data_IF_083731877169
#
_entry.id   IF_083731877169
#
_cell.length_a   1.000
_cell.length_b   1.000
_cell.length_c   1.000
_cell.angle_alpha   90.00
_cell.angle_beta   90.00
_cell.angle_gamma   90.00
#
_symmetry.space_group_name_H-M   'P 1'
#
loop_
_entity.id
_entity.type
_entity.pdbx_description
1 polymer ?
#
# COMPACT_ATOMS: atom_id res chain seq x y z
N UNK A 1 -8.13 19.08 -2.57
CA UNK A 1 -8.89 19.72 -4.11
C UNK A 1 -8.33 19.58 -5.28
N UNK A 2 -8.82 19.58 -6.75
CA UNK A 2 -8.44 18.85 -7.76
C UNK A 2 -8.82 20.25 -9.06
N UNK A 3 -7.87 20.88 -9.19
CA UNK A 3 -8.00 21.95 -10.10
C UNK A 3 -7.80 21.33 -11.32
N UNK A 4 -8.80 20.88 -12.41
CA UNK A 4 -8.21 20.40 -13.83
C UNK A 4 -7.54 22.01 -14.82
N UNK A 5 -6.85 21.85 -15.79
CA UNK A 5 -6.42 22.72 -16.92
C UNK A 5 -6.16 22.27 -17.78
N UNK A 6 -7.18 22.88 -18.53
CA UNK A 6 -7.18 22.46 -20.14
C UNK A 6 -5.88 23.09 -20.92
N UNK A 7 -4.76 22.30 -21.47
CA UNK A 7 -3.57 22.86 -22.09
C UNK A 7 -4.00 22.07 -23.44
N UNK A 8 -3.33 22.85 -24.72
CA UNK A 8 -3.30 22.38 -26.11
C UNK A 8 -1.75 21.22 -26.25
N UNK A 9 -0.88 21.74 -25.38
CA UNK A 9 0.40 20.10 -25.15
C UNK A 9 1.03 20.49 -24.20
N UNK A 10 1.33 19.56 -23.29
CA UNK A 10 1.26 18.96 -22.03
C UNK A 10 3.34 19.23 -21.80
N UNK A 11 3.75 19.22 -22.55
CA UNK A 11 5.36 19.02 -22.70
C UNK A 11 5.79 20.84 -22.67
N UNK A 12 5.20 21.36 -23.54
CA UNK A 12 5.68 22.82 -23.84
C UNK A 12 5.10 23.94 -22.20
N UNK A 13 3.62 23.18 -22.18
CA UNK A 13 3.06 23.88 -20.59
C UNK A 13 3.86 23.51 -19.33
N UNK A 14 4.25 21.74 -19.59
CA UNK A 14 4.74 21.74 -18.22
C UNK A 14 6.26 22.20 -18.55
N UNK A 15 7.23 22.24 -19.44
CA UNK A 15 8.63 22.54 -19.22
C UNK A 15 8.23 24.31 -19.00
N UNK A 16 7.86 25.00 -19.14
CA UNK A 16 7.81 26.54 -18.73
C UNK A 16 7.70 26.71 -17.55
N UNK A 17 8.91 27.38 -17.09
CA UNK A 17 9.02 27.61 -15.47
C UNK A 17 7.98 28.48 -14.74
N UNK A 18 7.30 29.55 -15.24
CA UNK A 18 6.58 30.41 -14.91
C UNK A 18 5.10 29.34 -14.41
N UNK A 19 4.55 28.97 -15.73
CA UNK A 19 3.61 27.91 -15.02
C UNK A 19 4.15 26.56 -14.11
N UNK A 20 5.24 26.42 -14.36
CA UNK A 20 5.68 25.14 -12.51
C UNK A 20 5.92 26.02 -11.51
N UNK A 21 6.05 26.96 -11.43
CA UNK A 21 6.59 28.32 -9.99
C UNK A 21 4.91 28.41 -9.65
N UNK A 22 3.52 28.46 -10.96
CA UNK A 22 2.41 29.28 -10.41
C UNK A 22 1.95 27.80 -10.00
N UNK A 23 1.96 26.51 -10.69
CA UNK A 23 1.83 25.00 -9.73
C UNK A 23 1.67 25.02 -8.67
N UNK A 24 3.39 25.03 -8.21
CA UNK A 24 4.25 24.99 -6.86
C UNK A 24 3.56 26.14 -5.48
N UNK A 25 3.04 27.36 -6.01
CA UNK A 25 2.78 28.18 -5.63
C UNK A 25 0.80 27.74 -4.82
N UNK A 26 0.40 27.01 -5.83
CA UNK A 26 -1.23 26.90 -5.94
C UNK A 26 -1.13 25.33 -4.84
N UNK A 27 -0.65 24.44 -5.20
CA UNK A 27 0.00 23.30 -4.53
C UNK A 27 0.17 23.16 -2.77
N UNK A 28 1.65 24.08 -2.80
CA UNK A 28 2.49 24.14 -1.58
C UNK A 28 1.67 25.19 -0.42
N UNK A 29 0.17 25.79 -1.46
CA UNK A 29 -0.47 26.84 -0.06
C UNK A 29 -0.74 26.89 1.08
N UNK A 30 0.13 27.31 2.17
CA UNK A 30 -0.12 26.84 3.26
C UNK A 30 -1.53 27.06 3.89
N UNK A 31 -2.04 27.42 3.70
CA UNK A 31 -3.76 27.73 4.06
C UNK A 31 -5.10 26.72 3.71
N UNK A 32 -5.36 25.90 4.11
CA UNK A 32 -6.35 25.26 3.55
C UNK A 32 -6.25 24.06 2.85
N UNK A 33 -6.23 22.71 3.21
CA UNK A 33 -6.50 21.52 2.40
C UNK A 33 -5.54 21.53 0.78
N UNK A 34 -4.37 20.86 1.10
CA UNK A 34 -3.86 19.96 -0.70
C UNK A 34 -4.87 20.51 -1.44
N UNK A 35 -4.26 21.35 -2.56
CA UNK A 35 -4.22 21.78 -3.84
C UNK A 35 -4.11 20.62 -4.68
N UNK A 36 -4.36 20.08 -5.82
CA UNK A 36 -3.64 19.56 -6.76
C UNK A 36 -4.00 19.96 -8.56
N UNK A 37 -3.32 20.23 -9.23
CA UNK A 37 -3.51 20.70 -10.29
C UNK A 37 -3.37 19.61 -11.17
N UNK A 38 -4.23 19.63 -12.01
CA UNK A 38 -3.96 18.20 -13.09
C UNK A 38 -4.25 18.73 -14.79
N UNK A 39 -2.60 18.58 -15.43
CA UNK A 39 -3.01 19.21 -16.60
C UNK A 39 -3.49 17.97 -17.56
N UNK A 40 -4.46 18.82 -18.97
CA UNK A 40 -5.27 17.73 -18.91
C UNK A 40 -5.10 18.25 -20.86
N UNK A 41 -5.03 17.04 -21.57
CA UNK A 41 -5.13 17.65 -23.21
C UNK A 41 -6.70 16.64 -23.08
N UNK A 42 -7.21 17.26 -24.30
CA UNK A 42 -8.86 16.67 -24.45
C UNK A 42 -8.37 15.11 -25.77
N UNK A 43 -6.90 14.90 -26.08
CA UNK A 43 -7.06 13.57 -26.08
C UNK A 43 -5.89 12.46 -25.79
N UNK A 44 -5.89 13.03 -24.60
CA UNK A 44 -5.46 12.52 -23.23
C UNK A 44 -6.23 12.16 -22.42
N UNK A 45 -7.12 12.91 -22.63
CA UNK A 45 -8.85 12.33 -21.86
C UNK A 45 -9.35 11.00 -22.18
N UNK A 46 -9.63 11.80 -23.81
CA UNK A 46 -10.47 10.32 -24.68
C UNK A 46 -9.67 9.32 -24.27
N UNK A 47 -8.54 8.71 -24.58
CA UNK A 47 -7.37 7.74 -25.03
C UNK A 47 -7.93 7.53 -23.21
N UNK A 48 -7.83 8.07 -22.29
CA UNK A 48 -7.61 7.43 -21.02
C UNK A 48 -9.17 6.60 -20.29
N UNK A 49 -10.25 6.89 -21.72
CA UNK A 49 -11.68 6.90 -20.65
C UNK A 49 -12.21 5.55 -20.23
N UNK A 50 -10.92 4.61 -20.93
CA UNK A 50 -11.61 3.14 -20.73
C UNK A 50 -10.46 2.75 -19.68
N UNK A 51 -10.17 3.58 -18.98
CA UNK A 51 -9.08 3.40 -17.93
C UNK A 51 -9.63 3.67 -16.48
N UNK A 52 -10.85 3.66 -16.59
CA UNK A 52 -11.83 4.48 -15.13
C UNK A 52 -11.50 3.81 -13.91
N UNK A 53 -10.93 2.43 -13.55
CA UNK A 53 -10.65 1.71 -12.50
C UNK A 53 -9.61 2.00 -11.85
N UNK A 54 -9.09 2.11 -10.55
CA UNK A 54 -7.72 1.95 -10.24
C UNK A 54 -6.76 0.51 -10.38
N UNK A 55 -7.47 -0.48 -10.52
CA UNK A 55 -6.74 -1.75 -11.20
C UNK A 55 -6.61 -1.75 -12.85
N UNK A 56 -7.28 -0.89 -13.54
CA UNK A 56 -6.61 -0.96 -14.92
C UNK A 56 -5.97 0.29 -15.10
N UNK A 57 -5.97 1.44 -14.25
CA UNK A 57 -5.06 2.66 -13.96
C UNK A 57 -3.54 1.95 -13.89
N UNK A 58 -3.57 1.18 -12.54
CA UNK A 58 -2.33 0.35 -11.80
C UNK A 58 -1.73 -0.39 -13.01
N UNK A 59 -2.43 -1.10 -14.13
CA UNK A 59 -2.01 -2.11 -14.80
C UNK A 59 -1.08 -1.34 -16.00
N UNK A 60 -2.34 -0.12 -16.31
CA UNK A 60 -1.46 0.36 -17.47
C UNK A 60 -0.12 1.41 -17.26
N UNK A 61 -0.03 1.81 -15.93
CA UNK A 61 0.98 2.63 -15.58
C UNK A 61 2.11 1.53 -15.36
N UNK A 62 1.62 0.59 -14.88
CA UNK A 62 2.87 -0.55 -14.06
C UNK A 62 3.72 -1.11 -16.21
N UNK A 63 3.07 -1.33 -16.85
CA UNK A 63 3.12 -1.80 -18.19
C UNK A 63 3.99 -0.74 -19.43
N UNK A 64 3.87 0.35 -18.79
CA UNK A 64 4.68 1.35 -19.75
C UNK A 64 5.54 2.25 -18.82
N UNK A 65 5.85 1.92 -17.57
CA UNK A 65 6.72 2.66 -16.84
C UNK A 65 8.38 2.83 -17.26
N UNK A 66 9.29 1.98 -17.72
CA UNK A 66 10.29 2.10 -18.21
C UNK A 66 10.04 2.54 -19.37
N UNK A 67 9.25 2.77 -20.15
CA UNK A 67 9.03 3.56 -21.37
C UNK A 67 9.14 5.37 -21.20
N UNK A 68 8.38 5.48 -19.88
CA UNK A 68 8.33 6.61 -18.96
C UNK A 68 9.56 7.21 -18.81
N UNK A 69 10.18 6.43 -18.24
CA UNK A 69 11.71 7.10 -17.85
C UNK A 69 12.56 7.46 -18.86
N UNK A 70 12.77 6.45 -20.01
CA UNK A 70 13.13 7.44 -21.29
C UNK A 70 12.39 8.77 -21.82
N UNK A 71 11.71 8.71 -21.89
CA UNK A 71 10.31 10.02 -22.34
C UNK A 71 8.79 10.12 -21.87
N UNK A 72 9.24 11.26 -20.65
CA UNK A 72 8.04 11.46 -20.49
C UNK A 72 6.96 12.13 -20.59
N UNK A 73 6.88 12.36 -21.94
CA UNK A 73 5.92 13.01 -23.07
C UNK A 73 5.76 11.68 -23.78
N UNK A 74 5.97 10.68 -24.09
CA UNK A 74 6.03 9.53 -25.16
C UNK A 74 4.42 9.34 -25.65
N UNK A 75 3.86 9.94 -23.98
CA UNK A 75 1.86 9.85 -24.28
C UNK A 75 1.33 10.59 -23.67
N UNK A 76 0.36 11.60 -23.80
CA UNK A 76 -0.51 12.78 -23.47
C UNK A 76 -1.75 11.71 -22.11
N UNK A 77 -1.82 10.35 -22.53
CA UNK A 77 -2.95 9.73 -21.73
C UNK A 77 -1.97 9.17 -20.59
N UNK A 78 -0.72 8.95 -20.90
CA UNK A 78 0.14 8.10 -19.99
C UNK A 78 0.69 9.06 -18.82
N UNK A 79 1.10 10.33 -19.40
CA UNK A 79 1.66 11.63 -18.73
C UNK A 79 -0.04 11.77 -17.60
N UNK A 80 -0.74 11.95 -18.53
CA UNK A 80 -1.97 12.03 -17.16
C UNK A 80 -2.13 11.25 -15.89
N UNK A 81 -1.89 9.71 -16.38
CA UNK A 81 -2.61 8.82 -15.77
C UNK A 81 -1.11 8.97 -14.35
N UNK A 82 -0.26 9.22 -14.93
CA UNK A 82 0.98 9.51 -14.16
C UNK A 82 0.87 10.38 -13.14
N UNK A 83 0.36 11.51 -13.65
CA UNK A 83 -0.42 12.50 -12.75
C UNK A 83 -1.50 12.37 -11.47
N UNK A 84 -2.47 11.47 -12.44
CA UNK A 84 -3.35 11.20 -11.16
C UNK A 84 -3.13 10.00 -10.62
N UNK A 85 -1.85 9.21 -10.99
CA UNK A 85 -1.53 8.15 -9.81
C UNK A 85 -0.50 9.11 -8.80
N UNK A 86 0.13 9.93 -8.87
CA UNK A 86 0.72 10.59 -7.87
C UNK A 86 0.39 11.31 -7.20
N UNK A 87 -1.00 12.10 -7.83
CA UNK A 87 -1.55 13.34 -7.22
C UNK A 87 -2.24 12.94 -6.14
N UNK A 88 -3.22 11.55 -6.36
CA UNK A 88 -4.18 10.65 -5.77
C UNK A 88 -3.93 10.35 -4.40
N UNK A 89 -4.31 10.78 -3.39
CA UNK A 89 -3.57 10.05 -2.02
C UNK A 89 -4.41 8.70 -1.77
N UNK A 90 -5.74 8.44 -2.42
CA UNK A 90 -6.13 6.68 -2.36
C UNK A 90 -5.52 6.15 -3.35
N UNK A 91 -4.91 6.56 -4.86
CA UNK A 91 -3.80 5.39 -5.22
C UNK A 91 -3.28 4.73 -4.63
N UNK A 92 -3.97 3.70 -3.84
CA UNK A 92 -2.89 2.47 -3.40
C UNK A 92 -2.55 1.46 -4.63
N UNK A 93 -0.91 1.30 -4.97
CA UNK A 93 -0.69 0.51 -5.20
C UNK A 93 -0.85 -0.72 -4.38
N UNK A 94 -1.28 -1.69 -5.18
CA UNK A 94 -1.91 -3.01 -4.81
C UNK A 94 -0.56 -3.56 -4.51
N UNK A 95 -0.45 -4.02 -2.91
CA UNK A 95 0.44 -4.74 -2.41
C UNK A 95 1.07 -5.51 -2.77
N UNK A 96 2.74 -5.08 -3.50
CA UNK A 96 3.54 -6.25 -3.67
C UNK A 96 3.98 -7.04 -2.61
N UNK A 97 3.16 -7.93 -1.95
CA UNK A 97 3.71 -8.94 -0.95
C UNK A 97 4.33 -9.95 -1.14
N UNK A 98 5.15 -9.93 -2.57
CA UNK A 98 6.43 -10.76 -3.10
C UNK A 98 7.49 -10.09 -3.04
N UNK A 99 7.36 -8.47 -2.63
CA UNK A 99 8.52 -8.47 -3.00
C UNK A 99 8.41 -6.53 -1.72
N UNK A 100 7.78 -6.27 -0.94
CA UNK A 100 7.79 -5.15 -0.25
C UNK A 100 6.86 -5.72 0.73
N UNK A 101 7.15 -7.07 1.68
CA UNK A 101 6.68 -6.83 3.07
C UNK A 101 6.80 -5.82 4.29
N UNK A 102 5.61 -5.61 4.60
CA UNK A 102 5.69 -4.78 6.10
C UNK A 102 6.18 -5.91 6.74
N UNK A 103 6.90 -5.02 8.04
CA UNK A 103 7.48 -5.99 9.36
C UNK A 103 6.28 -6.56 9.69
N UNK A 104 4.91 -6.14 9.67
CA UNK A 104 3.75 -7.10 9.89
C UNK A 104 3.34 -7.98 9.34
N UNK A 105 3.45 -7.89 8.22
CA UNK A 105 3.02 -9.15 7.44
C UNK A 105 4.40 -10.56 7.31
N UNK A 106 5.32 -9.92 7.23
CA UNK A 106 6.33 -11.04 7.83
C UNK A 106 6.62 -11.54 8.96
N UNK A 107 5.45 -11.25 10.29
CA UNK A 107 5.70 -11.95 11.44
C UNK A 107 4.00 -12.76 11.34
N UNK A 108 3.07 -12.26 10.69
CA UNK A 108 2.02 -13.10 10.47
C UNK A 108 1.53 -14.56 10.59
N UNK A 109 2.60 -14.98 9.71
CA UNK A 109 2.65 -16.58 8.92
C UNK A 109 2.49 -17.73 9.79
N UNK A 110 3.87 -17.86 10.40
CA UNK A 110 4.29 -18.41 11.83
C UNK A 110 3.90 -18.48 13.45
N UNK A 111 4.05 -16.99 13.63
CA UNK A 111 4.04 -16.82 14.89
C UNK A 111 2.79 -16.44 15.53
N UNK A 112 1.81 -16.30 15.05
CA UNK A 112 0.62 -15.87 15.69
C UNK A 112 0.11 -17.03 15.69
N UNK A 113 -0.12 -18.10 15.30
CA UNK A 113 -0.61 -19.56 15.72
C UNK A 113 -0.25 -19.50 17.04
N UNK A 114 1.46 -19.86 17.30
CA UNK A 114 2.07 -20.44 18.17
C UNK A 114 1.79 -19.04 19.38
N UNK A 115 1.76 -17.69 19.17
CA UNK A 115 1.46 -16.31 19.99
C UNK A 115 0.30 -17.09 20.48
N UNK A 116 -1.12 -17.14 19.65
CA UNK A 116 -2.61 -17.60 19.80
C UNK A 116 -2.61 -18.74 20.71
N UNK A 117 -1.58 -19.44 20.32
CA UNK A 117 -2.24 -21.14 21.99
C UNK A 117 -1.38 -20.70 22.69
N UNK A 118 -0.59 -19.62 22.84
CA UNK A 118 0.13 -19.59 24.05
C UNK A 118 -0.55 -18.65 25.01
N UNK A 119 -1.09 -17.54 24.14
CA UNK A 119 -2.38 -16.30 24.83
C UNK A 119 -3.23 -17.29 25.40
N UNK A 120 -4.02 -18.40 24.88
CA UNK A 120 -5.45 -19.06 25.18
C UNK A 120 -4.69 -20.16 26.42
N UNK A 121 -3.65 -20.96 26.11
CA UNK A 121 -3.35 -21.46 27.21
C UNK A 121 -3.23 -20.64 28.39
N UNK A 122 -2.20 -19.57 28.15
CA UNK A 122 -2.68 -18.40 29.79
C UNK A 122 -3.96 -18.39 30.01
N UNK A 123 -4.73 -17.65 29.04
CA UNK A 123 -5.87 -17.49 29.51
C UNK A 123 -6.77 -18.30 30.35
N UNK A 124 -6.96 -19.93 29.82
CA UNK A 124 -7.42 -21.11 30.00
C UNK A 124 -7.17 -21.42 31.89
N UNK A 125 -5.80 -21.20 31.71
CA UNK A 125 -5.09 -21.89 32.89
C UNK A 125 -4.65 -20.80 33.86
N UNK A 126 -5.04 -21.16 34.87
CA UNK A 126 -5.00 -20.32 36.21
C UNK A 126 -3.14 -21.02 37.03
N UNK A 127 -2.30 -19.82 37.52
CA UNK A 127 -1.28 -19.82 37.89
C UNK A 127 -2.00 -20.82 38.90
N UNK A 128 -2.27 -21.37 39.83
CA UNK A 128 -2.55 -22.17 40.70
C UNK A 128 -2.81 -23.52 39.76
N UNK A 129 -3.89 -23.77 39.12
CA UNK A 129 -3.86 -25.01 38.18
C UNK A 129 -2.47 -25.34 37.47
N UNK A 130 -1.92 -24.57 37.06
CA UNK A 130 -0.48 -24.97 36.11
C UNK A 130 0.47 -25.24 37.27
N UNK A 131 0.52 -24.64 38.59
CA UNK A 131 1.66 -24.62 39.75
C UNK A 131 1.32 -26.45 40.27
N UNK A 132 0.29 -26.36 40.16
CA UNK A 132 -0.40 -28.01 40.49
C UNK A 132 0.49 -29.22 39.48
N UNK A 133 -0.03 -29.15 38.36
CA UNK A 133 -0.10 -29.61 37.09
C UNK A 133 1.90 -29.55 36.85
N UNK A 134 2.61 -28.66 36.85
CA UNK A 134 3.98 -28.48 36.77
C UNK A 134 5.07 -29.36 38.22
N UNK A 135 4.32 -29.49 39.70
CA UNK A 135 4.84 -30.10 40.52
C UNK A 135 4.33 -31.85 40.23
N UNK A 136 3.75 -32.55 39.40
CA UNK A 136 3.55 -33.74 39.10
C UNK A 136 3.19 -34.04 37.80
N UNK A 137 4.66 -33.98 37.13
CA UNK A 137 4.66 -33.98 35.76
C UNK A 137 3.90 -35.14 35.26
N UNK A 138 3.21 -35.41 35.15
CA UNK A 138 2.22 -36.73 33.99
C UNK A 138 1.75 -36.52 32.88
N UNK A 139 2.52 -37.09 31.97
CA UNK A 139 2.01 -37.19 30.54
C UNK A 139 0.33 -37.38 30.50
N UNK A 140 0.17 -37.66 31.36
CA UNK A 140 -1.88 -37.63 31.73
C UNK A 140 -2.33 -36.67 31.86
N UNK A 141 -1.65 -35.31 31.97
CA UNK A 141 -2.19 -34.26 32.40
C UNK A 141 -2.20 -33.67 31.12
N UNK A 142 -3.67 -32.99 31.36
CA UNK A 142 -4.21 -32.35 29.99
C UNK A 142 -3.24 -30.93 29.40
N UNK A 143 -2.79 -29.91 30.89
CA UNK A 143 -2.22 -29.02 30.76
C UNK A 143 -0.94 -29.06 30.07
N UNK A 144 0.05 -30.06 30.71
CA UNK A 144 1.21 -30.84 30.33
C UNK A 144 1.72 -31.35 29.03
N UNK A 145 0.45 -31.49 28.39
CA UNK A 145 0.10 -31.99 26.99
C UNK A 145 -0.03 -31.06 25.92
N UNK A 146 -0.70 -30.01 26.84
CA UNK A 146 -1.17 -28.76 25.56
C UNK A 146 0.72 -28.05 25.42
N UNK A 147 0.97 -28.48 26.72
CA UNK A 147 2.73 -27.43 26.58
C UNK A 147 3.18 -28.11 25.70
N UNK A 148 3.59 -29.58 25.40
CA UNK A 148 4.37 -30.31 24.33
C UNK A 148 4.08 -29.94 23.23
N UNK A 149 2.74 -29.79 22.92
CA UNK A 149 2.46 -29.47 21.45
C UNK A 149 2.59 -28.22 20.97
N UNK A 150 2.22 -27.14 22.16
CA UNK A 150 2.66 -26.02 21.76
C UNK A 150 4.56 -26.28 21.46
N UNK A 151 5.31 -26.83 22.71
CA UNK A 151 6.57 -27.09 22.21
C UNK A 151 7.28 -27.75 20.92
N UNK A 152 6.40 -28.53 20.09
CA UNK A 152 6.41 -29.26 18.85
C UNK A 152 6.83 -28.09 17.95
N UNK A 153 5.51 -26.72 18.41
CA UNK A 153 5.30 -25.48 16.91
C UNK A 153 6.94 -24.61 17.18
N UNK A 154 7.39 -24.89 18.12
CA UNK A 154 9.20 -23.98 18.08
C UNK A 154 10.14 -24.92 17.36
N UNK A 155 10.03 -25.80 16.91
CA UNK A 155 11.19 -26.79 16.31
C UNK A 155 11.12 -26.33 14.81
#
# INVERSE_FOLDING_TARGET
MFILVEVDDLKEVFEDEKVQRSILLIEEDYYYFRKFIILYTRNGLLDLRDKETNEILYTYLESNIDAFEDDMFLSESYFMAMEIGVKLPFFTLPKRNDIYQSIESQYQDDKDELDNRLLDFYTKNTDEKLSKSLKDISTDDDNISDLLQIGELLQ
#
